data_IF_866698742928
#
_entry.id   IF_866698742928
#
_cell.length_a   1.000
_cell.length_b   1.000
_cell.length_c   1.000
_cell.angle_alpha   90.00
_cell.angle_beta   90.00
_cell.angle_gamma   90.00
#
_symmetry.space_group_name_H-M   'P 1'
#
loop_
_entity.id
_entity.type
_entity.pdbx_description
1 polymer ?
#
# COMPACT_ATOMS: atom_id res chain seq x y z
N UNK A 1 -17.84 -9.07 -16.21
CA UNK A 1 -17.44 -7.20 -16.71
C UNK A 1 -16.93 -6.44 -15.26
N UNK A 2 -16.18 -6.85 -14.71
CA UNK A 2 -15.06 -5.54 -13.59
C UNK A 2 -15.58 -4.12 -14.19
N UNK A 3 -15.57 -3.52 -14.47
CA UNK A 3 -16.14 -2.18 -14.95
C UNK A 3 -14.56 -1.38 -14.71
N UNK A 4 -13.39 -1.25 -14.95
CA UNK A 4 -12.02 -0.48 -14.83
C UNK A 4 -12.15 0.65 -14.49
N UNK A 5 -13.33 1.60 -14.51
CA UNK A 5 -13.40 3.29 -13.81
C UNK A 5 -14.34 2.87 -12.55
N UNK A 6 -14.60 2.01 -12.42
CA UNK A 6 -15.21 1.71 -10.98
C UNK A 6 -14.31 1.67 -9.35
N UNK A 7 -13.53 0.86 -9.50
CA UNK A 7 -12.39 0.69 -8.83
C UNK A 7 -11.40 1.95 -8.20
N UNK A 8 -11.24 2.35 -8.87
CA UNK A 8 -10.42 3.94 -9.00
C UNK A 8 -11.41 4.19 -7.97
N UNK A 9 -12.66 5.46 -8.58
CA UNK A 9 -13.11 5.96 -7.46
C UNK A 9 -13.60 5.41 -5.93
N UNK A 10 -13.72 3.86 -5.99
CA UNK A 10 -13.68 3.32 -4.38
C UNK A 10 -12.12 3.16 -3.76
N UNK A 11 -10.82 2.96 -4.44
CA UNK A 11 -10.06 3.33 -4.07
C UNK A 11 -9.40 4.55 -3.41
N UNK A 12 -9.89 6.04 -4.18
CA UNK A 12 -9.58 7.20 -4.08
C UNK A 12 -10.22 7.07 -2.85
N UNK A 13 -11.41 7.43 -2.63
CA UNK A 13 -12.77 7.47 -1.47
C UNK A 13 -11.95 6.39 -0.15
N UNK A 14 -11.50 5.07 -0.37
CA UNK A 14 -11.09 4.30 0.81
C UNK A 14 -9.72 4.73 1.36
N UNK A 15 -8.86 5.48 0.16
CA UNK A 15 -7.71 6.04 0.76
C UNK A 15 -7.44 7.59 1.23
N UNK A 16 -8.89 8.26 1.16
CA UNK A 16 -9.48 9.31 1.43
C UNK A 16 -9.79 9.33 2.92
N UNK A 17 -10.24 8.00 3.25
CA UNK A 17 -11.37 7.80 5.03
C UNK A 17 -9.77 7.29 5.60
N UNK A 18 -8.55 6.42 4.92
CA UNK A 18 -8.00 6.01 5.93
C UNK A 18 -6.75 7.17 5.80
N UNK A 19 -6.98 8.45 5.27
CA UNK A 19 -6.02 9.73 5.61
C UNK A 19 -6.10 10.08 6.77
N UNK A 20 -7.76 10.33 6.84
CA UNK A 20 -8.08 10.88 7.74
C UNK A 20 -7.95 10.09 9.04
N UNK A 21 -8.03 8.86 8.86
CA UNK A 21 -7.42 7.75 9.84
C UNK A 21 -5.76 7.97 10.36
N UNK A 22 -4.94 8.05 9.26
CA UNK A 22 -3.50 8.82 9.48
C UNK A 22 -3.08 9.53 10.61
N UNK A 23 -4.02 10.63 10.17
CA UNK A 23 -3.91 11.88 10.61
C UNK A 23 -3.94 11.71 12.27
N UNK A 24 -5.33 10.47 12.64
CA UNK A 24 -5.34 10.98 14.00
C UNK A 24 -4.83 8.87 15.18
N UNK A 25 -4.68 8.36 14.42
CA UNK A 25 -3.74 6.94 14.72
C UNK A 25 -2.84 6.35 13.45
N UNK A 26 -1.92 6.81 13.62
CA UNK A 26 -1.05 6.33 12.13
C UNK A 26 -0.56 4.58 12.01
N UNK A 27 -0.37 3.94 13.30
CA UNK A 27 0.11 3.06 13.31
C UNK A 27 -1.24 2.19 13.34
N UNK A 28 -2.39 2.52 13.64
CA UNK A 28 -4.02 1.67 13.21
C UNK A 28 -3.77 1.60 11.73
N UNK A 29 -3.88 2.40 10.81
CA UNK A 29 -4.25 2.80 10.11
C UNK A 29 -3.40 2.05 8.94
N UNK A 30 -1.95 1.44 9.40
CA UNK A 30 -1.13 0.92 8.71
C UNK A 30 -1.56 -0.34 8.26
N UNK A 31 -2.22 -1.42 8.52
CA UNK A 31 -2.68 -2.63 8.17
C UNK A 31 -3.97 -2.52 6.88
N UNK A 32 -4.68 -1.50 7.38
CA UNK A 32 -5.90 -0.82 6.30
C UNK A 32 -4.96 0.00 4.96
N UNK A 33 -4.26 0.70 5.04
CA UNK A 33 -3.48 1.23 4.13
C UNK A 33 -2.64 -0.18 3.58
N UNK A 34 -2.05 -0.86 3.95
CA UNK A 34 -1.16 -2.18 3.13
C UNK A 34 -2.40 -2.93 2.86
N UNK A 35 -3.23 -3.17 3.26
CA UNK A 35 -4.23 -4.04 3.00
C UNK A 35 -5.17 -3.58 1.36
N UNK A 36 -5.49 -2.36 1.47
CA UNK A 36 -5.74 -1.71 -0.06
C UNK A 36 -4.89 -2.10 -1.29
N UNK A 37 -3.59 -1.00 -0.47
CA UNK A 37 -2.79 -1.56 -1.70
C UNK A 37 -2.22 -2.52 -2.03
N UNK A 38 -2.34 -3.80 -1.53
CA UNK A 38 -2.42 -4.87 -1.66
C UNK A 38 -3.42 -5.32 -2.97
N UNK A 39 -3.98 -5.07 -2.64
CA UNK A 39 -5.47 -5.41 -3.61
C UNK A 39 -5.15 -4.80 -4.45
N UNK A 40 -4.81 -3.36 -5.06
CA UNK A 40 -4.64 -2.58 -5.94
C UNK A 40 -3.62 -3.06 -6.63
N UNK A 41 -2.78 -4.00 -6.32
CA UNK A 41 -1.18 -4.11 -6.38
C UNK A 41 -1.83 -5.83 -7.80
N UNK A 42 -2.32 -6.68 -6.88
CA UNK A 42 -2.98 -7.77 -7.18
C UNK A 42 -4.07 -7.27 -8.58
N UNK A 43 -4.49 -6.89 -8.45
CA UNK A 43 -5.62 -5.87 -9.30
C UNK A 43 -4.95 -6.03 -10.85
N UNK A 44 -3.63 -5.47 -10.56
CA UNK A 44 -2.94 -4.79 -11.50
C UNK A 44 -1.83 -5.71 -12.00
N UNK A 45 -1.97 -7.16 -11.57
CA UNK A 45 -1.30 -8.30 -11.89
C UNK A 45 0.03 -8.36 -11.06
N UNK A 46 0.24 -7.78 -10.17
CA UNK A 46 1.28 -7.45 -9.34
C UNK A 46 1.50 -9.07 -8.19
N UNK A 47 2.09 -9.77 -8.52
CA UNK A 47 2.07 -10.99 -7.61
C UNK A 47 3.14 -11.42 -6.59
N UNK A 48 2.79 -10.33 -5.60
CA UNK A 48 3.20 -10.09 -4.37
C UNK A 48 3.77 -11.79 -3.43
N UNK A 49 3.45 -12.72 -3.37
CA UNK A 49 4.00 -14.28 -2.84
C UNK A 49 5.25 -14.58 -3.97
N UNK A 50 5.47 -13.74 -5.16
CA UNK A 50 6.78 -14.31 -6.38
C UNK A 50 7.09 -13.10 -6.34
N UNK A 51 7.98 -12.18 -5.68
CA UNK A 51 8.80 -11.04 -6.18
C UNK A 51 9.82 -11.50 -6.82
N UNK A 52 10.41 -13.03 -6.38
CA UNK A 52 12.05 -12.94 -7.54
C UNK A 52 11.48 -13.21 -9.14
N UNK A 53 10.31 -13.62 -9.46
CA UNK A 53 10.08 -13.66 -10.99
C UNK A 53 9.82 -12.61 -11.73
N UNK A 54 9.91 -11.23 -10.95
CA UNK A 54 9.83 -9.84 -11.52
C UNK A 54 10.92 -9.58 -12.37
N UNK A 55 11.29 -8.48 -13.05
CA UNK A 55 12.18 -7.54 -13.73
C UNK A 55 12.13 -6.12 -13.16
N UNK A 56 13.19 -5.38 -13.55
CA UNK A 56 12.90 -3.93 -13.35
C UNK A 56 11.80 -3.17 -12.58
N UNK A 57 11.64 -2.41 -12.92
CA UNK A 57 10.36 -1.66 -11.88
C UNK A 57 9.77 -2.45 -10.86
N UNK A 58 8.44 -3.68 -11.81
CA UNK A 58 7.55 -4.06 -10.72
C UNK A 58 8.55 -5.06 -9.87
N UNK A 59 9.73 -5.31 -9.92
CA UNK A 59 10.37 -5.95 -8.98
C UNK A 59 10.84 -5.20 -7.42
N UNK A 60 11.60 -3.37 -7.79
CA UNK A 60 11.04 -2.46 -6.77
C UNK A 60 9.90 -1.98 -6.04
N UNK A 61 9.09 -2.38 -7.21
CA UNK A 61 7.68 -1.95 -6.22
C UNK A 61 6.65 -2.57 -5.25
N UNK A 62 7.24 -4.42 -5.72
CA UNK A 62 6.94 -5.48 -5.05
C UNK A 62 7.86 -5.32 -3.64
N UNK A 63 9.10 -5.10 -3.89
CA UNK A 63 10.02 -4.60 -2.51
C UNK A 63 9.63 -4.14 -1.97
N UNK A 64 9.11 -2.60 -2.15
CA UNK A 64 9.14 -1.37 -1.55
C UNK A 64 7.67 -1.83 -0.62
N UNK A 65 7.08 -2.70 -1.28
CA UNK A 65 5.44 -3.31 -0.57
C UNK A 65 6.09 -4.19 0.89
N UNK A 66 6.29 -5.06 0.21
CA UNK A 66 6.82 -5.86 1.26
C UNK A 66 7.48 -5.41 2.73
N UNK A 67 8.02 -4.39 1.95
CA UNK A 67 9.35 -3.72 3.20
C UNK A 67 7.95 -2.96 4.11
N UNK A 68 7.13 -2.16 3.32
CA UNK A 68 6.23 -1.75 4.31
C UNK A 68 5.53 -2.83 5.12
N UNK A 69 5.19 -3.60 4.54
CA UNK A 69 4.21 -4.73 4.92
C UNK A 69 5.23 -5.27 6.44
N UNK A 70 6.57 -5.52 6.34
CA UNK A 70 7.04 -5.95 7.45
C UNK A 70 6.58 -5.35 8.90
N UNK A 71 6.82 -3.68 8.31
CA UNK A 71 6.86 -2.67 9.61
C UNK A 71 4.98 -2.55 10.20
N UNK A 72 4.16 -2.96 9.22
CA UNK A 72 2.91 -3.10 9.76
C UNK A 72 2.87 -4.36 10.63
N UNK A 73 3.20 -5.37 10.37
CA UNK A 73 3.30 -6.48 10.73
C UNK A 73 3.86 -6.45 12.44
N UNK A 74 4.89 -5.76 12.10
CA UNK A 74 5.72 -5.62 13.48
C UNK A 74 5.00 -4.87 14.15
N UNK A 75 3.87 -3.58 13.98
CA UNK A 75 3.38 -2.70 14.86
C UNK A 75 2.18 -3.36 15.30
N UNK A 76 1.47 -4.61 14.84
CA UNK A 76 0.66 -5.27 15.00
C UNK A 76 0.98 -6.66 15.57
N UNK A 77 2.02 -7.01 15.81
CA UNK A 77 2.70 -8.19 16.58
C UNK A 77 3.28 -7.64 17.69
N UNK A 78 4.04 -6.41 18.01
CA UNK A 78 4.57 -6.15 19.18
C UNK A 78 4.86 -4.51 18.94
N UNK A 79 3.97 -3.65 19.47
CA UNK A 79 3.52 -2.26 19.87
C UNK A 79 4.94 -1.75 19.78
N UNK A 80 6.01 -2.27 20.85
CA UNK A 80 7.10 -1.37 21.57
C UNK A 80 8.61 -1.58 20.68
N UNK A 81 8.49 -2.57 19.49
CA UNK A 81 9.54 -2.56 18.75
C UNK A 81 9.67 -1.51 17.69
N UNK A 82 8.42 -1.15 17.54
CA UNK A 82 8.69 0.01 16.16
C UNK A 82 8.17 1.33 16.46
N UNK A 83 9.39 2.04 15.84
CA UNK A 83 9.24 3.81 16.21
C UNK A 83 8.58 4.44 15.63
N UNK A 84 8.01 5.82 15.99
CA UNK A 84 7.15 6.65 15.20
C UNK A 84 7.89 7.15 13.83
N UNK A 85 8.75 6.85 13.57
CA UNK A 85 9.40 7.26 12.21
C UNK A 85 9.66 5.60 11.44
N UNK A 86 9.70 4.38 11.90
CA UNK A 86 9.00 3.61 10.99
C UNK A 86 8.15 3.63 10.62
N UNK A 87 6.89 3.46 11.38
CA UNK A 87 5.67 3.91 11.36
C UNK A 87 5.34 5.27 10.13
N UNK A 88 6.13 6.23 10.06
CA UNK A 88 5.81 6.93 8.92
C UNK A 88 6.42 6.52 7.95
N UNK A 89 7.62 5.85 8.16
CA UNK A 89 8.35 5.47 6.69
C UNK A 89 7.11 4.76 6.21
N UNK A 90 6.24 3.30 6.47
CA UNK A 90 5.52 2.71 6.54
C UNK A 90 3.96 3.64 5.50
N UNK A 91 3.84 4.17 6.35
CA UNK A 91 2.99 5.28 5.59
C UNK A 91 3.60 5.95 4.46
N UNK A 92 4.30 6.73 3.82
CA UNK A 92 4.94 7.05 3.24
C UNK A 92 5.03 6.09 1.47
N UNK A 93 5.72 5.22 1.82
CA UNK A 93 5.44 4.01 1.00
C UNK A 93 4.39 3.83 0.57
N UNK A 94 3.71 3.24 1.35
CA UNK A 94 1.91 2.94 0.84
C UNK A 94 1.33 4.06 -0.35
N UNK A 95 1.49 5.34 0.62
CA UNK A 95 1.35 6.59 -0.11
C UNK A 95 1.90 6.51 -1.52
N UNK A 96 3.42 6.57 -1.69
CA UNK A 96 4.39 6.41 -2.86
C UNK A 96 3.49 5.32 -4.20
N UNK A 97 3.36 4.44 -3.56
CA UNK A 97 2.80 3.23 -4.16
C UNK A 97 1.29 3.25 -4.42
N UNK A 98 0.63 4.18 -3.77
CA UNK A 98 -0.53 4.17 -4.34
C UNK A 98 -0.42 5.44 -5.01
N UNK A 99 0.18 6.34 -5.28
CA UNK A 99 0.42 7.61 -6.19
C UNK A 99 0.53 6.86 -7.50
N UNK A 100 1.82 5.82 -7.58
CA UNK A 100 2.13 5.27 -8.78
C UNK A 100 0.79 4.50 -9.66
N UNK A 101 0.10 3.82 -8.30
CA UNK A 101 -0.59 2.76 -9.61
C UNK A 101 -2.30 3.33 -9.78
N UNK A 102 -2.34 4.96 -9.03
CA UNK A 102 -3.12 5.87 -9.82
C UNK A 102 -2.98 6.37 -10.54
N UNK A 103 -1.59 6.77 -11.13
CA UNK A 103 -1.21 7.51 -12.09
C UNK A 103 -0.81 6.16 -13.29
N UNK A 104 -0.53 5.08 -12.83
CA UNK A 104 -0.87 4.21 -14.45
C UNK A 104 -1.76 3.87 -14.71
N UNK A 105 -2.93 3.79 -14.00
CA UNK A 105 -4.14 3.86 -14.91
C UNK A 105 -4.68 5.08 -15.64
N UNK A 106 -4.30 5.97 -15.48
CA UNK A 106 -4.48 7.49 -15.97
C UNK A 106 -3.97 7.79 -17.32
N UNK A 107 -2.75 6.59 -17.21
CA UNK A 107 -2.32 6.48 -19.03
C UNK A 107 -3.43 5.96 -19.80
N UNK A 108 -3.23 6.56 -21.12
CA UNK A 108 -4.67 6.83 -21.89
C UNK A 108 -4.23 5.14 -22.95
#
# INVERSE_FOLDING_TARGET
MLEPGLDRHEWESQWQALEEQVEDSPAEALPELGSLVAEMLEERGFALEEPVAREGDEREIVAEFLAAREITRLVESTSDEVSADDVASAVNSYRSLYEYLIAERSAP
#
